data_IF_180231011190
#
_entry.id   IF_180231011190
#
_cell.length_a   1.000
_cell.length_b   1.000
_cell.length_c   1.000
_cell.angle_alpha   90.00
_cell.angle_beta   90.00
_cell.angle_gamma   90.00
#
_symmetry.space_group_name_H-M   'P 1'
#
loop_
_entity.id
_entity.type
_entity.pdbx_description
1 polymer ?
#
# COMPACT_ATOMS: atom_id res chain seq x y z
N UNK A 1 1.52 7.94 -14.78
CA UNK A 1 0.85 7.58 -13.86
C UNK A 1 1.42 7.17 -12.44
N UNK A 2 1.44 7.70 -11.83
CA UNK A 2 2.53 7.25 -10.63
C UNK A 2 1.79 5.33 -10.24
N UNK A 3 2.76 5.00 -9.53
CA UNK A 3 3.05 3.22 -9.29
C UNK A 3 2.88 3.88 -7.51
N UNK A 4 2.01 3.25 -6.54
CA UNK A 4 2.17 3.01 -5.39
C UNK A 4 2.14 1.68 -4.79
N UNK A 5 2.81 1.28 -3.81
CA UNK A 5 2.60 0.07 -2.72
C UNK A 5 2.05 0.45 -1.92
N UNK A 6 1.34 -0.12 -1.12
CA UNK A 6 0.67 0.26 -0.02
C UNK A 6 0.91 -0.76 0.93
N UNK A 7 1.39 -0.47 1.85
CA UNK A 7 1.38 -1.58 3.16
C UNK A 7 0.01 -1.63 4.14
N UNK A 8 -0.19 -2.69 4.44
CA UNK A 8 -1.29 -3.53 4.80
C UNK A 8 -1.69 -2.79 6.20
N UNK A 9 -0.85 -2.28 7.06
CA UNK A 9 -1.76 -1.01 8.19
C UNK A 9 -2.00 0.16 7.58
N UNK A 10 -1.83 0.83 6.61
CA UNK A 10 -2.48 2.04 5.84
C UNK A 10 -3.83 1.33 5.05
N UNK A 11 -4.21 -0.03 4.47
CA UNK A 11 -5.31 -0.34 4.37
C UNK A 11 -6.26 -0.32 5.55
N UNK A 12 -6.03 -1.37 6.57
CA UNK A 12 -6.47 -1.16 7.49
C UNK A 12 -7.01 -0.01 8.26
N UNK A 13 -6.12 0.65 8.52
CA UNK A 13 -6.17 1.93 8.82
C UNK A 13 -7.05 3.25 7.78
N UNK A 14 -7.30 2.76 6.98
CA UNK A 14 -8.41 3.46 6.08
C UNK A 14 -9.85 2.72 5.91
N UNK A 15 -9.89 1.67 6.35
CA UNK A 15 -11.13 1.13 6.63
C UNK A 15 -11.55 1.15 8.31
N UNK A 16 -11.29 1.61 9.30
CA UNK A 16 -11.07 1.97 10.28
C UNK A 16 -11.45 3.28 10.54
N UNK A 17 -10.69 4.11 9.87
CA UNK A 17 -11.20 5.53 9.67
C UNK A 17 -11.36 6.73 8.40
N UNK A 18 -12.59 6.25 8.01
CA UNK A 18 -12.93 6.63 6.81
C UNK A 18 -12.14 8.17 6.05
N UNK A 19 -12.22 9.12 7.22
CA UNK A 19 -11.68 10.18 6.87
C UNK A 19 -10.17 10.57 7.04
N UNK A 20 -9.60 9.77 7.39
CA UNK A 20 -8.33 9.56 7.70
C UNK A 20 -7.11 9.62 6.36
N UNK A 21 -5.72 10.04 6.35
CA UNK A 21 -4.98 10.22 5.53
C UNK A 21 -4.89 9.02 4.70
N UNK A 22 -4.89 7.38 5.08
CA UNK A 22 -4.79 6.37 4.85
C UNK A 22 -6.12 6.42 3.62
N UNK A 23 -7.21 6.69 4.45
CA UNK A 23 -8.68 6.70 3.33
C UNK A 23 -8.40 7.61 2.42
N UNK A 24 -7.64 9.05 2.53
CA UNK A 24 -7.36 9.50 1.48
C UNK A 24 -6.78 9.09 0.55
N UNK A 25 -5.57 8.80 1.04
CA UNK A 25 -4.57 8.10 -0.25
C UNK A 25 -5.07 6.65 -0.99
N UNK A 26 -6.27 5.67 -0.41
CA UNK A 26 -7.12 4.92 -1.12
C UNK A 26 -7.90 5.60 -1.99
N UNK A 27 -8.28 6.69 -1.54
CA UNK A 27 -9.35 7.25 -2.30
C UNK A 27 -8.56 7.76 -4.00
N UNK A 28 -7.11 7.95 -3.96
CA UNK A 28 -6.56 8.89 -5.27
C UNK A 28 -6.60 7.38 -5.89
N UNK A 29 -6.10 6.27 -5.75
CA UNK A 29 -6.46 4.63 -6.62
C UNK A 29 -7.46 4.83 -6.69
N UNK A 30 -8.46 4.79 -6.05
CA UNK A 30 -10.09 4.71 -6.65
C UNK A 30 -11.00 5.35 -7.37
N UNK A 31 -9.99 6.65 -7.23
CA UNK A 31 -10.74 7.65 -8.54
C UNK A 31 -9.73 7.76 -9.45
N UNK A 32 -8.57 6.76 -9.55
CA UNK A 32 -8.11 6.64 -10.93
C UNK A 32 -6.96 7.49 -11.02
N UNK A 33 -6.51 8.35 -9.63
CA UNK A 33 -5.18 9.37 -10.06
C UNK A 33 -3.60 8.75 -9.90
N UNK A 34 -4.01 7.31 -9.07
CA UNK A 34 -2.66 6.65 -9.20
C UNK A 34 -3.36 5.21 -9.60
N UNK A 35 -2.00 4.66 -9.32
CA UNK A 35 -1.98 2.93 -9.74
C UNK A 35 -1.19 2.44 -8.54
N UNK A 36 -2.46 1.57 -7.68
CA UNK A 36 -1.79 0.53 -6.94
C UNK A 36 -1.23 -0.72 -7.51
N UNK A 37 0.35 -1.25 -6.89
CA UNK A 37 0.82 -2.45 -7.72
C UNK A 37 0.67 -3.40 -6.33
N UNK A 38 0.48 -4.87 -6.89
CA UNK A 38 0.22 -5.64 -6.06
C UNK A 38 1.17 -6.90 -6.28
N UNK A 39 1.09 -7.81 -5.39
CA UNK A 39 1.68 -9.32 -5.60
C UNK A 39 0.54 -10.33 -5.16
N UNK A 40 0.73 -11.36 -5.04
CA UNK A 40 -0.08 -12.48 -4.76
C UNK A 40 0.10 -11.91 -3.32
N UNK A 41 1.63 -12.75 -2.43
CA UNK A 41 1.65 -12.15 -1.25
C UNK A 41 1.36 -11.06 -0.88
N UNK A 42 1.45 -9.95 -0.98
CA UNK A 42 0.52 -8.60 -0.82
C UNK A 42 -0.59 -8.87 -0.70
N UNK A 43 -1.64 -9.20 -1.34
CA UNK A 43 -2.99 -9.51 -1.04
C UNK A 43 -2.92 -10.44 -0.46
N UNK A 44 -2.54 -11.65 -0.45
CA UNK A 44 -2.85 -12.46 0.46
C UNK A 44 -3.04 -12.41 1.88
N UNK A 45 -1.87 -11.14 2.25
CA UNK A 45 -1.74 -10.70 3.44
C UNK A 45 -2.61 -9.81 3.83
N UNK A 46 -3.61 -8.84 2.99
CA UNK A 46 -4.53 -7.82 3.25
C UNK A 46 -5.61 -8.72 3.64
N UNK A 47 -5.61 -10.13 2.85
CA UNK A 47 -6.77 -10.75 3.31
C UNK A 47 -6.94 -11.29 4.47
N UNK A 48 -5.62 -12.14 5.35
CA UNK A 48 -5.32 -12.86 6.14
C UNK A 48 -5.83 -11.17 7.05
N UNK A 49 -4.99 -10.41 7.43
CA UNK A 49 -5.16 -9.40 8.49
C UNK A 49 -6.56 -8.96 8.62
N UNK A 50 -7.36 -8.75 7.20
CA UNK A 50 -8.53 -7.78 7.80
C UNK A 50 -9.59 -9.34 8.24
N UNK A 51 -8.76 -10.60 8.12
CA UNK A 51 -10.21 -11.70 8.48
C UNK A 51 -9.55 -11.64 10.05
N UNK A 52 -8.65 -10.70 11.11
CA UNK A 52 -8.19 -11.44 12.18
C UNK A 52 -9.57 -10.79 13.02
N UNK A 53 -9.66 -11.52 14.21
CA UNK A 53 -10.71 -11.10 15.15
C UNK A 53 -10.57 -9.85 15.40
N UNK A 54 -9.74 -9.41 16.04
CA UNK A 54 -9.61 -7.53 16.46
C UNK A 54 -9.76 -6.92 15.22
N UNK A 55 -10.44 -7.51 14.30
CA UNK A 55 -10.98 -6.63 13.23
C UNK A 55 -12.62 -6.77 12.96
N UNK A 56 -12.89 -7.75 13.56
CA UNK A 56 -14.79 -8.03 13.27
C UNK A 56 -15.69 -6.94 13.55
N UNK A 57 -15.25 -6.03 13.62
CA UNK A 57 -15.82 -4.70 13.49
C UNK A 57 -16.22 -3.90 12.17
N UNK A 58 -15.41 -4.20 11.53
CA UNK A 58 -15.60 -3.66 9.81
C UNK A 58 -16.19 -3.76 9.40
N UNK A 59 -16.77 -3.09 8.43
CA UNK A 59 -17.88 -3.39 7.57
C UNK A 59 -17.67 -4.66 6.56
N UNK A 60 -18.08 -5.51 6.39
CA UNK A 60 -18.12 -6.64 5.65
C UNK A 60 -17.91 -6.25 4.32
N UNK A 61 -19.20 -5.65 4.04
CA UNK A 61 -19.46 -5.45 2.60
C UNK A 61 -18.26 -4.40 2.14
N UNK A 62 -17.70 -2.92 2.99
CA UNK A 62 -16.55 -2.32 2.31
C UNK A 62 -15.78 -2.92 2.43
N UNK A 63 -14.87 -3.82 3.60
CA UNK A 63 -14.07 -4.52 2.81
C UNK A 63 -14.04 -5.49 1.56
N UNK A 64 -14.52 -6.46 1.22
CA UNK A 64 -15.33 -6.91 0.16
C UNK A 64 -15.52 -5.67 -0.66
N UNK A 65 -15.84 -4.94 -0.92
CA UNK A 65 -15.63 -3.77 -1.98
C UNK A 65 -14.64 -3.27 -2.22
N UNK A 66 -13.39 -2.84 -1.46
CA UNK A 66 -11.84 -2.53 -1.50
C UNK A 66 -11.28 -3.75 -1.78
N UNK A 67 -11.41 -5.07 -1.81
CA UNK A 67 -10.86 -6.16 -1.67
C UNK A 67 -11.09 -6.35 -3.52
N UNK A 68 -12.32 -6.00 -3.83
CA UNK A 68 -12.72 -6.30 -5.55
C UNK A 68 -11.87 -5.03 -6.72
N UNK A 69 -12.06 -3.66 -5.84
CA UNK A 69 -11.27 -3.02 -6.39
C UNK A 69 -9.54 -2.88 -6.57
N UNK A 70 -9.26 -3.85 -5.41
CA UNK A 70 -7.73 -4.13 -5.74
C UNK A 70 -8.13 -5.44 -6.60
N UNK A 71 -8.69 -5.95 -6.74
CA UNK A 71 -8.48 -7.12 -7.74
C UNK A 71 -8.68 -6.97 -9.03
N UNK A 72 -9.77 -5.73 -9.43
CA UNK A 72 -9.98 -5.86 -10.39
C UNK A 72 -8.95 -4.54 -11.36
N UNK A 73 -8.35 -3.63 -10.36
CA UNK A 73 -7.91 -2.50 -10.75
C UNK A 73 -6.37 -2.39 -10.34
N UNK A 74 -5.74 -3.16 -9.80
CA UNK A 74 -4.23 -2.97 -9.73
C UNK A 74 -3.54 -3.46 -10.45
N UNK A 75 -2.26 -3.00 -10.54
CA UNK A 75 -0.94 -3.40 -11.46
C UNK A 75 -1.11 -5.02 -10.55
N UNK A 76 -0.77 -6.03 -11.36
CA UNK A 76 -0.53 -7.26 -10.63
C UNK A 76 1.13 -7.33 -11.22
N UNK A 77 2.21 -7.97 -10.53
CA UNK A 77 3.05 -8.59 -10.74
C UNK A 77 3.90 -9.28 -9.69
N UNK A 78 4.86 -10.35 -10.89
CA UNK A 78 4.76 -10.98 -9.94
C UNK A 78 7.07 -10.96 -10.02
N UNK A 79 7.29 -10.51 -8.63
CA UNK A 79 8.26 -10.07 -8.31
C UNK A 79 9.40 -11.83 -8.53
N UNK A 80 10.54 -10.83 -9.22
CA UNK A 80 11.47 -12.10 -9.74
C UNK A 80 13.01 -11.93 -8.69
N UNK A 81 13.14 -10.92 -7.98
CA UNK A 81 13.93 -11.18 -7.09
C UNK A 81 13.44 -10.89 -5.75
N UNK A 82 13.57 -11.96 -5.05
CA UNK A 82 13.13 -11.85 -3.31
C UNK A 82 14.61 -11.12 -2.30
N UNK A 83 14.27 -10.37 -1.62
CA UNK A 83 14.34 -9.70 -0.92
C UNK A 83 14.31 -10.08 0.78
N UNK A 84 15.57 -10.23 1.72
CA UNK A 84 15.68 -11.61 2.78
C UNK A 84 16.00 -9.98 3.87
N UNK A 85 16.74 -9.47 3.49
CA UNK A 85 17.45 -8.77 4.94
C UNK A 85 17.34 -7.05 4.42
N UNK A 86 16.21 -6.10 4.20
CA UNK A 86 15.88 -5.03 4.22
C UNK A 86 15.34 -4.45 4.80
N UNK A 87 14.08 -5.06 4.97
CA UNK A 87 13.03 -4.72 6.65
C UNK A 87 13.08 -5.38 7.53
N UNK A 88 13.25 -4.35 8.47
CA UNK A 88 13.20 -5.19 9.68
C UNK A 88 12.19 -6.47 9.92
N UNK A 89 10.93 -6.58 9.83
CA UNK A 89 10.41 -7.74 9.56
C UNK A 89 10.28 -8.37 8.32
N UNK A 90 10.50 -10.00 8.43
CA UNK A 90 10.93 -10.28 7.26
C UNK A 90 9.87 -10.72 5.86
N UNK A 91 8.70 -10.32 6.64
CA UNK A 91 7.02 -10.03 6.02
C UNK A 91 6.74 -9.23 4.94
N UNK A 92 7.69 -7.73 5.89
CA UNK A 92 7.82 -6.37 4.64
C UNK A 92 8.13 -6.15 3.75
N UNK A 93 9.40 -7.50 3.29
CA UNK A 93 10.01 -7.84 2.50
C UNK A 93 9.34 -7.79 1.28
N UNK A 94 8.18 -8.26 1.33
CA UNK A 94 7.52 -8.33 0.18
C UNK A 94 6.65 -7.15 -0.95
N UNK A 95 6.83 -6.51 0.24
CA UNK A 95 6.40 -5.17 -0.22
C UNK A 95 7.23 -3.87 -1.06
N UNK A 96 9.27 -4.86 -0.77
CA UNK A 96 9.92 -3.74 -1.00
C UNK A 96 9.98 -5.19 -2.47
N UNK A 97 9.74 -6.40 -2.57
CA UNK A 97 9.86 -6.89 -3.99
C UNK A 97 9.26 -6.24 -5.06
N UNK A 98 7.66 -6.28 -4.00
CA UNK A 98 6.96 -5.83 -5.86
C UNK A 98 7.22 -4.34 -5.75
N UNK A 99 7.77 -3.94 -5.09
CA UNK A 99 7.94 -1.82 -5.48
C UNK A 99 9.07 -2.62 -6.76
N UNK A 100 9.99 -3.24 -6.59
CA UNK A 100 11.27 -3.12 -7.59
C UNK A 100 10.64 -3.65 -8.39
N UNK A 101 9.71 -5.00 -8.84
CA UNK A 101 9.33 -5.43 -10.21
C UNK A 101 8.53 -4.17 -10.50
N UNK A 102 7.71 -3.85 -9.75
CA UNK A 102 6.66 -2.80 -10.46
C UNK A 102 7.46 -1.57 -10.84
N UNK A 103 8.58 -1.08 -10.44
CA UNK A 103 9.17 -0.04 -10.56
C UNK A 103 7.81 1.52 -10.20
N UNK A 104 8.01 1.03 -8.87
CA UNK A 104 6.76 1.80 -7.97
C UNK A 104 8.01 3.00 -7.49
N UNK A 105 7.06 3.98 -7.66
CA UNK A 105 7.47 5.84 -7.19
C UNK A 105 6.89 5.88 -5.77
N UNK A 106 6.57 5.48 -5.07
CA UNK A 106 6.46 5.12 -3.38
C UNK A 106 5.92 3.94 -3.18
N UNK A 107 5.99 3.38 -1.95
CA UNK A 107 5.70 2.13 -0.60
C UNK A 107 5.23 3.28 0.32
N UNK A 108 3.80 3.31 0.77
CA UNK A 108 3.47 4.11 1.39
C UNK A 108 2.60 3.19 2.94
N UNK A 109 3.89 3.55 3.70
CA UNK A 109 3.64 2.67 4.86
C UNK A 109 3.23 3.92 6.18
N UNK A 110 2.31 3.54 6.81
CA UNK A 110 2.12 4.19 8.57
C UNK A 110 3.08 3.81 9.45
N UNK A 111 4.26 2.98 9.11
CA UNK A 111 5.06 2.74 9.78
C UNK A 111 6.29 2.58 9.65
N UNK A 112 6.92 3.35 8.91
CA UNK A 112 8.03 4.31 8.73
C UNK A 112 9.26 3.46 9.34
N UNK A 113 9.02 2.84 10.44
CA UNK A 113 10.02 2.64 11.09
C UNK A 113 10.39 0.89 11.03
N UNK A 114 9.70 0.00 10.48
CA UNK A 114 9.58 -1.28 9.58
C UNK A 114 10.89 -1.21 8.45
N UNK A 115 11.10 0.30 8.02
CA UNK A 115 11.96 0.03 7.01
C UNK A 115 12.86 1.05 6.86
N UNK A 116 14.36 0.35 6.95
CA UNK A 116 15.21 1.05 7.71
C UNK A 116 15.99 2.28 6.67
N UNK A 117 15.50 2.15 5.24
CA UNK A 117 15.68 3.27 4.58
C UNK A 117 14.32 3.88 3.93
N UNK A 118 14.90 5.39 3.57
CA UNK A 118 13.78 6.11 3.05
C UNK A 118 13.87 6.09 1.24
N UNK A 119 15.06 5.42 1.13
CA UNK A 119 14.64 4.78 -0.68
C UNK A 119 15.05 3.46 -0.76
N UNK A 120 14.27 2.68 -1.97
CA UNK A 120 14.80 1.57 -2.01
C UNK A 120 14.67 1.50 -3.44
N UNK A 121 15.90 1.66 -4.33
CA UNK A 121 16.09 1.63 -5.39
C UNK A 121 15.24 3.00 -6.80
N UNK A 122 14.13 3.15 -6.82
CA UNK A 122 13.76 4.26 -6.75
C UNK A 122 12.20 4.48 -6.32
N UNK A 123 11.91 3.48 -5.18
CA UNK A 123 10.81 4.03 -4.92
C UNK A 123 11.17 4.52 -3.46
N UNK A 124 10.40 5.67 -2.66
CA UNK A 124 10.21 6.37 -1.85
C UNK A 124 9.81 5.98 -0.89
N UNK A 125 10.42 5.70 0.22
CA UNK A 125 9.22 4.95 1.43
C UNK A 125 8.72 5.85 2.56
N UNK A 126 7.31 6.36 2.24
CA UNK A 126 6.62 7.48 2.44
C UNK A 126 5.47 7.40 3.09
N UNK A 127 5.28 8.33 4.54
CA UNK A 127 4.11 7.71 5.03
C UNK A 127 2.65 8.48 4.52
N UNK A 128 1.23 8.31 4.33
CA UNK A 128 0.25 8.43 4.23
C UNK A 128 0.09 10.35 4.10
N UNK A 129 0.72 10.94 5.23
CA UNK A 129 0.73 12.47 5.42
C UNK A 129 1.17 12.58 4.26
N UNK A 130 2.87 12.45 3.92
CA UNK A 130 4.13 12.67 3.16
C UNK A 130 3.65 12.39 1.99
N UNK A 131 2.68 11.14 1.17
CA UNK A 131 2.03 11.06 0.00
C UNK A 131 1.70 11.96 -0.35
N UNK A 132 0.19 12.85 0.55
CA UNK A 132 -0.68 13.15 0.30
C UNK A 132 0.14 14.68 0.15
N UNK A 133 0.61 15.32 0.77
CA UNK A 133 1.44 16.55 0.37
C UNK A 133 2.25 16.69 -0.67
N UNK A 134 2.68 15.45 -1.36
CA UNK A 134 3.52 15.36 -2.47
C UNK A 134 2.63 15.69 -3.69
N UNK A 135 1.20 15.03 -3.50
CA UNK A 135 0.22 14.64 -4.19
C UNK A 135 -0.18 16.33 -4.89
N UNK A 136 -0.27 16.57 -3.59
CA UNK A 136 -0.89 18.20 -3.57
C UNK A 136 0.16 19.06 -4.42
N UNK A 137 1.53 19.08 -4.37
CA UNK A 137 1.91 19.87 -4.58
C UNK A 137 2.77 19.57 -6.18
N UNK A 138 2.25 18.25 -6.62
CA UNK A 138 2.15 17.95 -7.66
C UNK A 138 0.87 18.42 -8.84
N UNK A 139 -0.37 18.67 -8.33
CA UNK A 139 -1.33 19.06 -8.66
C UNK A 139 -1.55 20.23 -8.55
N UNK A 140 -0.93 21.17 -7.75
CA UNK A 140 -0.92 22.75 -7.96
C UNK A 140 0.14 23.45 -9.43
N UNK A 141 1.04 22.30 -9.58
CA UNK A 141 2.08 23.29 -11.07
C UNK A 141 1.02 22.53 -12.18
#
# INVERSE_FOLDING_TARGET
>A
MLRIVVDTNVVVSALLKPQSNPALTLSLFIQGDCTVCLSKEIFTEYEEVLARDRFKGLDEAEVKKLLSIFTRRALWVVPKVLIYDVAKEPADNAFLECALEAKADFLITGNIHHFPVKEFHHTHIVTPSEFLNLMIQLMIK
#
